data_IF_584539073361
#
_entry.id   IF_584539073361
#
_cell.length_a   1.000
_cell.length_b   1.000
_cell.length_c   1.000
_cell.angle_alpha   90.00
_cell.angle_beta   90.00
_cell.angle_gamma   90.00
#
_symmetry.space_group_name_H-M   'P 1'
#
loop_
_entity.id
_entity.type
_entity.pdbx_description
1 polymer ?
#
# COMPACT_ATOMS: atom_id res chain seq x y z
N UNK A 1 36.26 54.71 -48.86
CA UNK A 1 37.24 53.70 -49.73
C UNK A 1 37.41 52.69 -48.86
N UNK A 2 37.22 50.91 -49.68
CA UNK A 2 37.52 50.19 -49.08
C UNK A 2 37.19 49.28 -47.48
N UNK A 3 36.77 47.97 -47.12
CA UNK A 3 36.11 47.19 -48.12
C UNK A 3 35.05 45.75 -47.72
N UNK A 4 34.32 45.58 -48.14
CA UNK A 4 33.52 44.35 -47.35
C UNK A 4 33.24 43.13 -47.43
N UNK A 5 33.84 42.68 -46.14
CA UNK A 5 34.14 41.11 -45.15
C UNK A 5 32.87 40.34 -45.60
N UNK A 6 32.10 39.91 -46.76
CA UNK A 6 31.02 38.91 -46.63
C UNK A 6 31.41 37.73 -47.91
N UNK A 7 32.14 36.78 -47.27
CA UNK A 7 31.83 35.45 -47.80
C UNK A 7 32.19 34.16 -47.48
N UNK A 8 31.98 33.71 -45.91
CA UNK A 8 32.87 32.87 -45.69
C UNK A 8 31.66 32.10 -44.18
N UNK A 9 30.37 32.12 -45.10
CA UNK A 9 29.23 31.16 -43.91
C UNK A 9 28.24 30.48 -44.90
N UNK A 10 28.54 30.12 -45.94
CA UNK A 10 27.53 29.56 -46.73
C UNK A 10 28.06 28.26 -47.06
N UNK A 11 28.87 26.99 -46.85
CA UNK A 11 29.05 25.73 -47.25
C UNK A 11 29.33 24.92 -46.04
N UNK A 12 28.76 24.55 -44.81
CA UNK A 12 29.29 23.51 -44.14
C UNK A 12 28.43 23.00 -43.43
N UNK A 13 26.55 22.67 -43.92
CA UNK A 13 25.50 22.57 -43.31
C UNK A 13 24.79 21.47 -44.23
N UNK A 14 25.71 21.11 -45.28
CA UNK A 14 25.34 19.95 -46.14
C UNK A 14 26.11 19.05 -46.60
N UNK A 15 26.44 18.43 -45.34
CA UNK A 15 27.73 17.08 -45.39
C UNK A 15 27.63 16.48 -44.32
N UNK A 16 26.65 16.35 -43.53
CA UNK A 16 26.71 15.02 -42.38
C UNK A 16 25.58 14.17 -43.15
N UNK A 17 25.77 12.99 -43.12
CA UNK A 17 25.59 11.82 -43.64
C UNK A 17 24.20 11.11 -43.13
N UNK A 18 23.11 10.93 -43.70
CA UNK A 18 22.21 10.26 -44.19
C UNK A 18 22.64 8.87 -43.71
N UNK A 19 23.33 8.29 -42.62
CA UNK A 19 23.18 7.13 -42.37
C UNK A 19 21.99 6.61 -41.93
N UNK A 20 21.25 6.20 -42.50
CA UNK A 20 20.03 5.52 -42.03
C UNK A 20 20.67 4.12 -41.09
N UNK A 21 21.40 3.93 -40.30
CA UNK A 21 21.01 3.27 -39.24
C UNK A 21 19.55 3.44 -38.65
N UNK A 22 19.07 2.08 -39.42
CA UNK A 22 17.50 1.93 -39.03
C UNK A 22 17.55 1.61 -37.87
N UNK A 23 17.10 2.88 -36.78
CA UNK A 23 16.79 2.33 -35.22
C UNK A 23 15.31 1.85 -35.41
N UNK A 24 15.54 0.73 -35.33
CA UNK A 24 14.54 -0.59 -34.52
C UNK A 24 14.13 0.15 -33.92
N UNK A 25 12.93 0.92 -33.89
CA UNK A 25 12.07 1.18 -32.78
C UNK A 25 11.67 0.20 -31.78
N UNK A 26 12.13 -0.01 -30.21
CA UNK A 26 11.89 -1.11 -29.41
C UNK A 26 10.37 -0.37 -29.64
N UNK A 27 9.44 -0.51 -29.85
CA UNK A 27 8.15 -0.31 -29.06
C UNK A 27 8.23 -0.93 -27.36
N UNK A 28 8.12 1.04 -26.77
CA UNK A 28 7.37 0.47 -25.23
C UNK A 28 6.98 -0.11 -25.58
N UNK A 29 7.00 -1.38 -24.77
CA UNK A 29 6.26 -2.43 -24.21
C UNK A 29 5.19 -2.16 -23.32
N UNK A 30 3.76 -1.52 -23.37
CA UNK A 30 3.09 -1.20 -22.01
C UNK A 30 3.20 -2.53 -21.48
N UNK A 31 3.46 -2.43 -19.88
CA UNK A 31 3.19 -3.19 -19.10
C UNK A 31 2.04 -4.30 -19.20
N UNK A 32 1.58 -4.93 -20.01
CA UNK A 32 0.75 -5.82 -19.99
C UNK A 32 0.40 -6.12 -18.47
N UNK A 33 -0.84 -6.31 -17.75
CA UNK A 33 -1.57 -6.30 -16.55
C UNK A 33 -1.58 -8.05 -16.77
N UNK A 34 -1.35 -9.04 -16.21
CA UNK A 34 -1.81 -10.38 -16.47
C UNK A 34 -2.35 -10.57 -15.10
N UNK A 35 -3.85 -11.40 -15.25
CA UNK A 35 -4.45 -11.91 -14.10
C UNK A 35 -3.51 -12.32 -13.06
N UNK A 36 -3.94 -12.59 -11.95
CA UNK A 36 -3.22 -13.01 -10.82
C UNK A 36 -3.00 -14.60 -10.39
N UNK A 37 -3.86 -15.15 -11.75
CA UNK A 37 -3.95 -16.86 -11.43
C UNK A 37 -2.85 -17.61 -11.29
N UNK A 38 -2.86 -18.47 -10.57
CA UNK A 38 -1.56 -19.09 -10.39
C UNK A 38 -1.83 -21.11 -10.94
N UNK A 39 -0.69 -21.26 -11.29
CA UNK A 39 -0.97 -22.70 -11.72
C UNK A 39 -0.19 -23.83 -10.80
N UNK A 40 -0.26 -24.61 -10.97
CA UNK A 40 0.12 -25.95 -9.55
C UNK A 40 1.10 -26.62 -10.18
N UNK A 41 1.94 -26.66 -10.44
CA UNK A 41 3.40 -27.47 -11.01
C UNK A 41 3.05 -29.25 -10.31
N UNK A 42 3.79 -30.31 -10.76
CA UNK A 42 3.57 -31.30 -10.42
C UNK A 42 4.31 -31.65 -9.17
N UNK A 43 5.77 -30.57 -9.22
CA UNK A 43 6.20 -30.63 -8.04
C UNK A 43 5.85 -30.04 -6.84
N UNK A 44 4.74 -29.07 -6.83
CA UNK A 44 4.24 -28.44 -5.72
C UNK A 44 4.42 -26.86 -5.60
N UNK A 45 5.07 -26.64 -6.13
CA UNK A 45 5.43 -25.13 -6.57
C UNK A 45 4.23 -24.21 -7.38
N UNK A 46 4.20 -23.49 -7.17
CA UNK A 46 3.03 -22.41 -8.47
C UNK A 46 3.77 -21.35 -9.46
N UNK A 47 3.02 -21.38 -10.34
CA UNK A 47 3.79 -20.62 -11.73
C UNK A 47 2.48 -19.69 -11.87
N UNK A 48 2.78 -18.09 -11.94
CA UNK A 48 1.85 -17.19 -12.65
C UNK A 48 1.85 -17.44 -14.22
N UNK A 49 0.83 -16.44 -14.47
CA UNK A 49 1.00 -16.11 -16.01
C UNK A 49 2.29 -14.79 -16.38
N UNK A 50 2.58 -14.69 -17.28
CA UNK A 50 3.29 -14.14 -17.39
C UNK A 50 3.75 -14.07 -19.42
N UNK A 51 4.62 -12.57 -19.55
CA UNK A 51 4.48 -12.16 -20.84
C UNK A 51 3.80 -11.65 -21.50
N UNK A 52 3.71 -11.51 -22.88
CA UNK A 52 2.75 -10.22 -23.88
C UNK A 52 1.57 -10.98 -23.49
N UNK A 53 1.78 -12.38 -23.81
CA UNK A 53 -0.27 -13.13 -23.89
C UNK A 53 -0.13 -13.23 -22.87
N UNK A 54 -0.19 -13.47 -21.62
CA UNK A 54 -0.55 -13.63 -20.52
C UNK A 54 -0.51 -15.11 -20.12
N UNK A 55 0.86 -16.51 -20.57
CA UNK A 55 0.19 -17.11 -20.72
C UNK A 55 1.17 -18.11 -19.37
N UNK A 56 1.15 -19.28 -18.95
CA UNK A 56 1.53 -19.65 -17.53
C UNK A 56 3.14 -19.66 -17.82
N UNK A 57 4.11 -19.42 -16.81
CA UNK A 57 5.61 -19.65 -16.78
C UNK A 57 5.66 -21.27 -17.06
N UNK A 58 6.53 -22.07 -17.49
CA UNK A 58 6.87 -23.21 -17.24
C UNK A 58 6.99 -23.61 -16.30
N UNK A 59 6.81 -25.13 -15.44
CA UNK A 59 7.13 -25.28 -14.66
C UNK A 59 8.57 -26.14 -13.74
N UNK A 60 8.92 -25.91 -13.01
CA UNK A 60 10.56 -26.15 -12.90
C UNK A 60 10.73 -27.59 -13.46
N UNK A 61 11.54 -28.06 -14.53
CA UNK A 61 11.55 -29.54 -15.06
C UNK A 61 11.08 -29.27 -15.99
N UNK A 62 10.53 -28.65 -16.84
CA UNK A 62 10.20 -28.55 -18.49
C UNK A 62 10.78 -27.40 -19.29
N UNK A 63 10.74 -28.33 -20.70
CA UNK A 63 11.58 -27.18 -21.77
C UNK A 63 11.24 -25.71 -21.44
N UNK A 64 12.23 -25.08 -21.18
CA UNK A 64 12.20 -23.40 -21.44
C UNK A 64 11.98 -22.59 -19.78
N UNK A 65 11.86 -23.72 -18.76
CA UNK A 65 12.13 -23.35 -17.57
C UNK A 65 13.71 -22.83 -17.04
N UNK A 66 13.79 -21.21 -16.98
CA UNK A 66 15.04 -20.38 -16.61
C UNK A 66 14.66 -20.20 -15.41
N UNK A 67 15.66 -20.88 -14.11
CA UNK A 67 15.83 -20.61 -12.79
C UNK A 67 15.83 -19.14 -12.59
N UNK A 68 15.16 -18.55 -11.96
CA UNK A 68 15.48 -17.01 -11.39
C UNK A 68 16.75 -17.22 -10.46
N UNK A 69 17.36 -15.73 -10.60
CA UNK A 69 18.47 -15.93 -10.27
C UNK A 69 18.52 -15.44 -8.17
N UNK A 70 18.63 -16.56 -7.84
CA UNK A 70 18.72 -16.88 -6.35
C UNK A 70 19.98 -15.78 -5.51
N UNK A 71 18.86 -15.03 -5.09
CA UNK A 71 19.85 -14.15 -4.01
C UNK A 71 20.09 -14.69 -2.85
N UNK A 72 21.63 -15.07 -2.50
CA UNK A 72 22.00 -15.72 -1.06
C UNK A 72 21.26 -15.18 -0.32
N UNK A 73 20.81 -16.19 0.28
CA UNK A 73 20.09 -15.49 1.78
C UNK A 73 21.54 -15.30 2.59
N UNK A 74 21.28 -13.59 3.54
CA UNK A 74 21.90 -13.52 4.25
C UNK A 74 22.41 -14.40 5.29
N UNK A 75 23.76 -14.37 5.10
CA UNK A 75 23.97 -15.49 6.73
C UNK A 75 23.98 -15.09 8.05
N UNK A 76 23.15 -15.70 8.81
CA UNK A 76 23.02 -15.23 10.40
C UNK A 76 24.54 -14.27 10.84
N UNK A 77 23.72 -13.57 11.36
CA UNK A 77 24.79 -12.33 11.96
C UNK A 77 25.29 -12.89 13.10
N UNK A 78 26.42 -13.23 13.49
CA UNK A 78 26.83 -13.61 14.54
C UNK A 78 26.52 -12.79 15.54
N UNK A 79 26.11 -12.82 16.85
CA UNK A 79 25.66 -11.66 18.06
C UNK A 79 27.62 -11.03 18.26
N UNK A 80 27.62 -9.72 17.81
CA UNK A 80 29.18 -9.02 17.98
C UNK A 80 28.76 -8.25 18.98
N UNK A 81 29.57 -7.87 20.01
CA UNK A 81 29.60 -7.26 20.81
C UNK A 81 30.16 -5.76 20.82
N UNK A 82 29.22 -4.79 21.45
CA UNK A 82 29.38 -3.69 20.69
C UNK A 82 30.37 -2.75 21.18
N UNK A 83 31.16 -1.94 20.61
CA UNK A 83 31.71 -0.87 20.42
C UNK A 83 31.90 -0.38 19.24
N UNK A 84 31.69 1.02 19.37
CA UNK A 84 31.25 1.96 17.72
C UNK A 84 32.84 2.59 17.45
N UNK A 85 33.07 3.43 17.22
CA UNK A 85 31.70 4.52 16.57
C UNK A 85 32.04 5.39 14.74
N UNK A 86 30.79 5.86 14.51
CA UNK A 86 30.93 7.07 14.54
C UNK A 86 31.24 7.11 12.16
N UNK A 87 30.37 7.00 11.42
CA UNK A 87 30.83 7.58 10.09
C UNK A 87 29.88 7.04 9.14
N UNK A 88 29.08 8.45 8.42
CA UNK A 88 28.79 8.80 7.18
C UNK A 88 28.45 7.81 6.01
N UNK A 89 26.61 7.95 6.26
CA UNK A 89 25.96 8.08 4.59
C UNK A 89 26.33 7.20 3.23
N UNK A 90 25.50 6.78 3.03
CA UNK A 90 25.18 6.41 1.89
C UNK A 90 23.60 5.40 1.22
N UNK A 91 23.08 6.62 0.37
CA UNK A 91 21.81 6.34 -0.47
C UNK A 91 22.20 5.94 -1.20
N UNK A 92 21.54 4.33 -1.97
CA UNK A 92 20.66 4.49 -2.98
C UNK A 92 19.46 3.34 -3.17
N UNK A 93 18.75 3.69 -4.14
CA UNK A 93 16.86 2.89 -3.49
C UNK A 93 16.83 1.28 -4.58
N UNK A 94 15.90 0.83 -3.95
CA UNK A 94 15.26 -0.65 -4.86
C UNK A 94 13.85 -0.49 -4.14
N UNK A 95 13.17 -0.42 -5.69
CA UNK A 95 11.90 -0.80 -5.79
C UNK A 95 10.84 -1.97 -5.12
N UNK A 96 9.65 -1.47 -5.00
CA UNK A 96 8.66 -2.20 -3.90
C UNK A 96 8.01 -3.59 -4.90
N UNK A 97 8.42 -4.55 -4.00
CA UNK A 97 7.64 -5.51 -4.72
C UNK A 97 6.58 -6.25 -3.76
N UNK A 98 5.09 -6.13 -4.19
CA UNK A 98 3.98 -6.67 -3.76
C UNK A 98 4.28 -7.75 -2.96
N UNK A 99 2.91 -8.35 -1.84
CA UNK A 99 2.40 -9.30 -1.36
C UNK A 99 1.01 -9.17 -0.61
N UNK A 100 0.70 -9.76 -0.90
CA UNK A 100 -1.17 -10.15 -1.29
C UNK A 100 -1.48 -11.03 0.21
N UNK A 101 -2.96 -10.72 0.58
CA UNK A 101 -3.22 -11.43 1.39
C UNK A 101 -4.18 -13.01 1.19
N UNK A 102 -3.90 -13.78 1.60
CA UNK A 102 -4.74 -15.48 1.86
C UNK A 102 -5.99 -15.13 2.27
N UNK A 103 -6.20 -15.46 1.01
CA UNK A 103 -8.09 -16.04 1.46
C UNK A 103 -8.53 -17.74 1.20
N UNK A 104 -9.57 -18.45 2.10
CA UNK A 104 -9.34 -19.89 1.96
C UNK A 104 -11.06 -19.93 2.10
N UNK A 105 -12.00 -20.14 1.14
CA UNK A 105 -12.10 -21.60 0.86
C UNK A 105 -13.69 -21.87 1.31
N UNK A 106 -14.60 -22.55 1.27
CA UNK A 106 -14.98 -23.82 -0.08
C UNK A 106 -16.47 -23.29 -0.43
N UNK A 107 -17.00 -23.44 -1.71
CA UNK A 107 -17.81 -25.01 -2.08
C UNK A 107 -19.26 -25.27 -2.06
N UNK A 108 -20.07 -25.43 -2.43
CA UNK A 108 -20.08 -26.64 -4.16
C UNK A 108 -21.93 -26.14 -4.45
N UNK A 109 -21.75 -26.34 -6.17
CA UNK A 109 -23.03 -26.81 -6.77
C UNK A 109 -23.90 -28.19 -6.62
N UNK A 110 -25.02 -28.30 -6.91
CA UNK A 110 -25.68 -27.56 -8.29
C UNK A 110 -27.20 -28.87 -8.57
N UNK A 111 -28.23 -27.79 -9.49
CA UNK A 111 -28.84 -28.61 -10.76
C UNK A 111 -29.97 -29.54 -10.04
N UNK A 112 -31.12 -30.18 -10.64
CA UNK A 112 -31.95 -29.91 -11.68
C UNK A 112 -33.63 -29.94 -11.39
N UNK A 113 -34.02 -29.61 -12.21
CA UNK A 113 -35.73 -29.91 -12.89
C UNK A 113 -36.75 -30.45 -11.92
N UNK A 114 -37.74 -29.53 -12.51
CA UNK A 114 -39.04 -30.21 -13.08
C UNK A 114 -40.41 -30.60 -12.25
N UNK A 115 -40.92 -29.57 -12.09
CA UNK A 115 -42.63 -30.20 -12.41
C UNK A 115 -43.74 -30.35 -11.69
N UNK A 116 -44.78 -29.66 -11.56
CA UNK A 116 -46.72 -30.33 -11.23
C UNK A 116 -47.08 -30.41 -10.06
N UNK A 117 -47.94 -29.68 -9.87
CA UNK A 117 -48.99 -30.17 -8.92
C UNK A 117 -49.94 -30.48 -7.84
N UNK A 118 -50.76 -29.40 -7.89
CA UNK A 118 -52.12 -29.69 -6.89
C UNK A 118 -52.44 -29.70 -5.38
N UNK A 119 -53.24 -28.42 -5.08
CA UNK A 119 -53.71 -28.61 -3.87
C UNK A 119 -54.79 -29.49 -3.34
N UNK A 120 -55.10 -30.16 -2.33
CA UNK A 120 -55.92 -29.37 -1.46
C UNK A 120 -56.24 -29.76 0.01
N UNK A 121 -56.63 -28.79 0.83
CA UNK A 121 -57.14 -28.55 2.14
C UNK A 121 -57.08 -29.72 3.22
N UNK A 122 -56.91 -29.25 4.26
CA UNK A 122 -57.29 -29.41 5.55
C UNK A 122 -56.35 -30.16 6.50
N UNK A 123 -56.04 -29.37 7.53
CA UNK A 123 -56.58 -29.87 9.06
C UNK A 123 -55.15 -30.39 10.36
N UNK A 124 -54.50 -30.40 10.80
CA UNK A 124 -55.14 -30.29 12.60
C UNK A 124 -53.93 -29.61 12.70
N UNK A 125 -54.26 -28.77 13.87
CA UNK A 125 -52.85 -28.60 15.32
C UNK A 125 -51.40 -28.46 15.35
N UNK A 126 -50.87 -27.44 15.77
CA UNK A 126 -49.92 -27.04 16.67
C UNK A 126 -49.00 -26.32 16.66
N UNK A 127 -48.69 -25.46 17.35
CA UNK A 127 -47.55 -24.85 17.52
C UNK A 127 -46.61 -25.41 18.50
N UNK A 128 -45.45 -26.20 17.99
CA UNK A 128 -44.41 -26.49 18.70
C UNK A 128 -43.15 -25.24 19.02
N UNK A 129 -43.09 -25.34 20.13
CA UNK A 129 -42.24 -24.27 20.44
C UNK A 129 -40.71 -25.16 20.78
N UNK A 130 -40.07 -24.65 20.00
CA UNK A 130 -38.50 -24.82 20.24
C UNK A 130 -37.99 -24.55 21.43
N UNK A 131 -37.45 -25.85 22.20
CA UNK A 131 -36.88 -25.27 23.46
C UNK A 131 -35.40 -25.05 22.68
N UNK A 132 -34.48 -24.24 23.41
CA UNK A 132 -33.32 -24.01 23.42
C UNK A 132 -32.40 -25.10 23.48
N UNK A 133 -31.58 -25.83 23.47
CA UNK A 133 -30.52 -27.14 23.79
C UNK A 133 -29.99 -26.39 24.63
N UNK A 134 -29.87 -27.08 26.15
CA UNK A 134 -28.72 -26.24 26.84
C UNK A 134 -26.66 -26.62 26.45
N UNK A 135 -26.49 -25.51 26.79
CA UNK A 135 -24.89 -25.60 26.33
C UNK A 135 -24.31 -26.65 27.31
N UNK A 136 -23.21 -27.85 26.92
CA UNK A 136 -22.56 -28.67 27.50
C UNK A 136 -21.69 -28.06 28.00
N UNK A 137 -21.79 -27.96 29.62
CA UNK A 137 -20.45 -27.69 30.26
C UNK A 137 -19.65 -28.35 30.11
N UNK A 138 -18.42 -28.42 29.29
CA UNK A 138 -17.56 -29.46 29.00
C UNK A 138 -16.12 -28.70 30.15
N UNK A 139 -14.96 -29.23 30.81
CA UNK A 139 -14.65 -28.54 31.73
C UNK A 139 -13.41 -27.99 30.45
N UNK A 140 -13.72 -26.62 30.98
CA UNK A 140 -12.81 -25.36 30.36
C UNK A 140 -11.28 -25.52 30.77
N UNK A 141 -10.43 -26.01 30.42
CA UNK A 141 -9.35 -25.87 31.00
C UNK A 141 -9.09 -24.47 31.34
N UNK A 142 -8.62 -23.87 32.54
CA UNK A 142 -8.27 -22.63 33.14
C UNK A 142 -7.14 -22.18 32.39
N UNK A 143 -6.87 -21.52 31.39
CA UNK A 143 -5.46 -21.11 30.66
C UNK A 143 -6.02 -19.88 30.84
N UNK A 144 -5.48 -18.82 31.98
CA UNK A 144 -5.48 -17.88 32.48
C UNK A 144 -5.62 -16.78 31.19
N UNK A 145 -6.89 -15.79 30.81
CA UNK A 145 -6.92 -14.89 29.68
C UNK A 145 -5.44 -13.80 29.48
N UNK A 146 -4.35 -14.22 29.22
CA UNK A 146 -3.36 -12.92 29.69
C UNK A 146 -4.40 -12.04 28.45
N UNK A 147 -4.14 -11.05 28.99
CA UNK A 147 -4.88 -9.51 28.49
C UNK A 147 -4.70 -9.46 27.36
N UNK A 148 -5.06 -9.77 26.30
CA UNK A 148 -4.58 -9.24 24.58
C UNK A 148 -3.96 -7.68 25.18
N UNK A 149 -3.09 -7.25 24.78
CA UNK A 149 -2.30 -5.96 25.31
C UNK A 149 -3.17 -5.44 23.92
N UNK A 150 -3.65 -4.37 23.91
CA UNK A 150 -4.38 -4.05 22.77
C UNK A 150 -3.47 -3.91 21.39
N UNK A 151 -4.17 -4.11 20.02
CA UNK A 151 -3.32 -4.15 18.81
C UNK A 151 -3.61 -2.41 18.78
N UNK A 152 -2.36 -1.87 19.35
CA UNK A 152 -2.46 0.15 18.86
C UNK A 152 -1.49 -0.61 17.72
N UNK A 153 -1.69 -1.11 16.80
CA UNK A 153 -1.96 -1.53 15.12
C UNK A 153 -1.13 -0.41 14.99
N UNK A 154 -0.18 0.06 14.61
CA UNK A 154 0.09 1.91 14.02
C UNK A 154 0.06 1.57 12.44
N UNK A 155 -0.81 2.42 12.06
CA UNK A 155 -1.77 2.62 10.61
C UNK A 155 -1.21 2.97 9.68
N UNK A 156 -0.69 2.50 8.31
CA UNK A 156 -0.70 3.49 7.32
C UNK A 156 -1.12 4.85 6.99
N UNK A 157 -0.52 5.95 6.28
CA UNK A 157 -1.31 6.73 6.20
C UNK A 157 -2.17 6.60 5.19
N UNK A 158 -1.97 5.74 3.87
CA UNK A 158 -3.03 5.13 3.11
C UNK A 158 -4.00 4.35 3.62
N UNK A 159 -3.55 3.64 4.68
CA UNK A 159 -4.76 2.53 5.21
C UNK A 159 -5.63 3.83 6.22
N UNK A 160 -5.26 4.95 6.80
CA UNK A 160 -6.82 5.30 7.14
C UNK A 160 -7.49 6.40 6.36
N UNK A 161 -6.55 6.95 5.04
CA UNK A 161 -7.22 7.44 3.76
C UNK A 161 -8.40 6.24 3.49
N UNK A 162 -7.74 5.04 3.36
CA UNK A 162 -9.09 4.06 1.89
C UNK A 162 -10.15 3.94 3.33
N UNK A 163 -10.00 3.63 4.99
CA UNK A 163 -10.69 3.48 5.61
C UNK A 163 -11.58 4.23 6.11
N UNK A 164 -11.52 5.70 6.02
CA UNK A 164 -11.54 7.36 6.67
C UNK A 164 -13.19 6.83 7.24
N UNK A 165 -14.13 6.75 6.81
CA UNK A 165 -15.53 6.48 7.21
C UNK A 165 -15.81 5.46 8.11
N UNK A 166 -14.85 4.62 8.36
CA UNK A 166 -15.10 3.51 8.74
C UNK A 166 -14.03 3.35 10.60
N UNK A 167 -12.79 4.70 10.93
CA UNK A 167 -12.64 5.02 11.60
C UNK A 167 -12.65 6.67 11.79
N UNK A 168 -13.98 6.89 11.16
CA UNK A 168 -14.59 8.15 11.99
C UNK A 168 -14.94 7.76 13.68
N UNK A 169 -14.11 8.81 14.28
CA UNK A 169 -14.54 8.79 15.94
C UNK A 169 -13.39 8.06 16.35
N UNK A 170 -12.42 6.91 15.44
CA UNK A 170 -11.69 6.02 15.99
C UNK A 170 -10.65 7.09 16.41
N UNK A 171 -9.61 6.40 17.88
CA UNK A 171 -8.27 6.85 18.22
C UNK A 171 -7.72 5.50 17.10
N UNK A 172 -6.57 6.27 16.64
CA UNK A 172 -5.68 5.71 15.71
C UNK A 172 -4.18 6.55 16.17
N UNK A 173 -3.00 4.96 16.03
CA UNK A 173 -1.80 5.83 16.21
C UNK A 173 -1.35 5.35 14.32
N UNK A 174 -1.20 6.50 13.26
CA UNK A 174 -0.47 7.08 12.28
C UNK A 174 1.16 6.72 11.90
N UNK A 175 1.42 6.21 10.98
CA UNK A 175 3.22 6.35 10.65
C UNK A 175 3.33 7.16 9.36
N UNK A 176 3.93 7.67 9.28
CA UNK A 176 4.11 8.38 8.27
C UNK A 176 5.33 9.48 8.49
N UNK A 177 5.63 10.33 6.84
CA UNK A 177 6.75 11.22 6.90
C UNK A 177 5.98 12.70 6.38
N UNK A 178 6.53 13.31 7.25
CA UNK A 178 6.09 14.65 7.44
C UNK A 178 5.84 15.46 6.30
N UNK A 179 5.73 15.71 5.32
CA UNK A 179 5.87 16.56 4.30
C UNK A 179 5.53 18.08 4.17
N UNK A 180 4.87 18.36 5.33
CA UNK A 180 4.94 20.03 5.43
C UNK A 180 4.52 20.09 6.95
N UNK A 181 4.60 21.14 7.57
CA UNK A 181 4.02 21.49 9.09
C UNK A 181 4.39 22.76 8.85
N UNK A 182 3.00 23.46 10.06
CA UNK A 182 2.63 24.71 10.13
C UNK A 182 2.45 24.56 11.65
N UNK A 183 3.46 24.67 12.63
CA UNK A 183 3.22 25.03 13.60
C UNK A 183 2.57 25.68 14.81
N UNK A 184 2.20 26.31 15.73
CA UNK A 184 1.18 26.83 16.45
C UNK A 184 1.62 28.24 16.46
N UNK A 185 3.17 28.65 16.29
CA UNK A 185 3.86 29.73 16.54
C UNK A 185 3.90 30.65 15.14
N UNK A 186 3.87 29.63 14.30
CA UNK A 186 3.67 30.15 12.42
C UNK A 186 2.48 30.36 12.18
N UNK A 187 1.72 29.39 12.98
CA UNK A 187 0.10 29.92 12.57
C UNK A 187 -0.74 30.81 13.13
N UNK A 188 -0.26 31.40 13.70
CA UNK A 188 -0.59 32.61 14.73
C UNK A 188 0.38 33.49 15.03
N UNK A 189 0.63 34.51 14.12
CA UNK A 189 1.75 35.88 13.98
C UNK A 189 1.43 36.65 15.06
N UNK A 190 1.93 37.21 15.84
CA UNK A 190 2.17 38.68 16.71
C UNK A 190 1.55 39.79 15.71
N UNK A 191 0.60 39.84 16.17
CA UNK A 191 -0.21 41.15 15.12
C UNK A 191 -0.91 41.19 14.40
N UNK A 192 -0.89 39.97 13.48
CA UNK A 192 -2.09 39.81 12.60
C UNK A 192 -3.32 39.19 13.80
N UNK A 193 -4.42 40.05 13.73
CA UNK A 193 -5.74 39.30 13.59
C UNK A 193 -6.43 37.87 13.08
N UNK A 194 -5.52 37.08 12.53
CA UNK A 194 -5.93 36.27 11.75
C UNK A 194 -5.13 34.82 12.20
N UNK A 195 -5.74 33.84 12.88
CA UNK A 195 -4.73 32.66 12.99
C UNK A 195 -5.25 31.35 12.33
N UNK A 196 -4.75 30.86 11.81
CA UNK A 196 -4.61 29.64 10.68
C UNK A 196 -4.99 28.32 11.80
N UNK A 197 -4.96 27.31 11.72
CA UNK A 197 -5.49 26.24 12.70
C UNK A 197 -3.95 25.07 12.34
N UNK A 198 -2.87 24.74 13.62
CA UNK A 198 -2.04 24.42 13.41
C UNK A 198 -1.98 22.98 13.01
N UNK A 199 -1.52 22.44 11.70
CA UNK A 199 -1.39 21.51 11.46
C UNK A 199 -0.12 20.69 10.46
N UNK A 200 0.31 19.51 10.83
CA UNK A 200 1.18 18.86 9.66
C UNK A 200 0.82 18.04 8.72
N UNK A 201 1.37 18.21 7.46
CA UNK A 201 1.09 16.91 6.53
C UNK A 201 1.85 15.53 6.45
N UNK A 202 1.59 14.31 6.61
CA UNK A 202 2.01 13.68 6.67
C UNK A 202 1.73 12.10 5.62
N UNK A 203 2.86 11.91 4.71
CA UNK A 203 2.94 10.43 3.91
C UNK A 203 3.31 9.46 4.37
N UNK A 204 3.16 8.32 3.45
CA UNK A 204 3.56 7.07 3.45
C UNK A 204 5.28 6.89 2.83
N UNK A 205 5.63 8.21 1.85
CA UNK A 205 6.94 8.62 1.80
C UNK A 205 7.10 9.67 1.32
N UNK A 206 8.59 10.67 1.44
CA UNK A 206 8.82 11.47 1.07
C UNK A 206 9.12 12.01 -0.35
N UNK A 207 8.67 11.07 -1.27
CA UNK A 207 9.26 11.20 -2.91
C UNK A 207 8.24 12.43 -2.83
N UNK A 208 8.57 13.21 -3.85
CA UNK A 208 7.85 14.34 -4.77
C UNK A 208 7.12 13.55 -5.57
N UNK A 209 6.93 12.82 -6.01
CA UNK A 209 6.12 12.27 -7.51
C UNK A 209 5.10 11.75 -6.38
N UNK A 210 4.84 11.10 -4.98
CA UNK A 210 3.77 10.70 -4.42
C UNK A 210 2.24 11.84 -4.59
N UNK A 211 1.72 10.63 -4.94
CA UNK A 211 -0.02 11.75 -4.65
C UNK A 211 -0.54 12.07 -3.92
N UNK A 212 -0.66 13.24 -3.82
CA UNK A 212 -0.39 14.04 -2.80
C UNK A 212 -2.08 14.00 -2.13
N UNK A 213 -2.94 13.50 -2.98
CA UNK A 213 -4.51 12.92 -2.83
C UNK A 213 -4.47 12.34 -1.32
N UNK A 214 -3.44 11.47 -1.21
CA UNK A 214 -3.52 10.44 -0.02
C UNK A 214 -2.24 11.34 0.85
N UNK A 215 -2.42 12.29 0.67
CA UNK A 215 -1.28 13.14 2.05
C UNK A 215 -2.32 13.72 3.18
N UNK A 216 -1.95 13.15 4.38
CA UNK A 216 -3.02 12.76 5.58
C UNK A 216 -2.76 14.10 6.33
N UNK A 217 -3.58 15.02 6.44
CA UNK A 217 -3.60 16.19 7.54
C UNK A 217 -4.05 15.96 9.37
N UNK A 218 -3.05 15.73 9.91
CA UNK A 218 -3.03 15.93 11.44
C UNK A 218 -2.93 17.14 11.74
N UNK A 219 -4.25 17.53 12.89
CA UNK A 219 -4.54 18.75 13.46
C UNK A 219 -4.13 19.03 15.30
N UNK A 220 -2.67 20.11 14.84
CA UNK A 220 -2.26 19.83 16.20
C UNK A 220 -2.97 20.92 17.10
N UNK A 221 -2.71 20.54 18.08
CA UNK A 221 -3.53 21.61 19.39
C UNK A 221 -2.40 22.77 19.74
N UNK A 222 -3.08 24.14 19.92
CA UNK A 222 -2.40 24.87 20.17
C UNK A 222 -0.92 24.93 21.10
N UNK A 223 -1.00 24.24 21.94
CA UNK A 223 -0.28 24.04 22.80
C UNK A 223 0.81 23.13 22.66
N UNK A 224 0.85 22.80 20.81
CA UNK A 224 2.17 21.59 20.74
C UNK A 224 3.60 22.43 20.36
N UNK A 225 3.98 21.75 21.58
CA UNK A 225 5.46 22.07 21.27
C UNK A 225 6.58 21.26 20.86
N UNK A 226 6.28 20.25 20.25
CA UNK A 226 7.10 19.16 19.19
C UNK A 226 7.49 19.74 17.72
N UNK A 227 9.06 19.68 17.70
CA UNK A 227 9.24 20.17 16.11
C UNK A 227 9.04 19.25 15.23
N UNK A 228 8.04 19.55 14.22
CA UNK A 228 8.22 18.70 13.29
C UNK A 228 8.72 18.67 11.70
N UNK A 229 9.76 18.68 11.26
CA UNK A 229 10.75 18.83 10.16
C UNK A 229 10.13 17.98 9.05
N UNK A 230 10.12 18.63 8.06
CA UNK A 230 10.34 18.12 6.80
C UNK A 230 11.10 16.78 6.24
N UNK A 231 10.94 15.67 6.30
CA UNK A 231 11.42 14.52 5.74
C UNK A 231 11.54 13.52 7.20
N UNK A 232 11.06 14.01 8.30
CA UNK A 232 10.92 13.45 9.85
C UNK A 232 9.70 12.01 10.03
N UNK A 233 10.04 11.02 10.51
CA UNK A 233 9.40 10.09 10.14
C UNK A 233 8.79 10.46 11.75
N UNK A 234 7.55 9.62 12.11
CA UNK A 234 6.40 10.21 13.06
C UNK A 234 5.39 8.97 12.96
N UNK A 235 5.37 8.14 14.28
CA UNK A 235 4.42 8.27 15.08
C UNK A 235 3.12 8.88 15.69
N UNK A 236 1.74 9.62 15.30
CA UNK A 236 1.20 10.17 15.74
C UNK A 236 0.03 9.40 16.21
N UNK A 237 -0.37 9.31 17.35
CA UNK A 237 -2.00 9.27 17.78
C UNK A 237 -2.70 10.57 18.20
N UNK A 238 -4.26 9.88 17.94
CA UNK A 238 -5.22 10.73 17.54
C UNK A 238 -6.59 10.24 17.10
N UNK A 239 -7.34 11.08 17.39
CA UNK A 239 -8.99 10.77 16.89
C UNK A 239 -9.56 11.20 15.61
N UNK A 240 -9.50 10.30 14.73
CA UNK A 240 -9.70 10.76 13.26
C UNK A 240 -10.87 11.18 13.37
N UNK A 241 -11.33 12.19 12.25
CA UNK A 241 -12.61 12.48 11.81
C UNK A 241 -12.70 12.38 10.31
N UNK A 242 -13.63 11.57 9.40
CA UNK A 242 -13.46 10.89 7.80
C UNK A 242 -14.73 10.51 8.23
N UNK A 243 -14.85 11.02 6.54
CA UNK A 243 -15.81 11.23 5.76
C UNK A 243 -15.68 10.99 4.45
N UNK A 244 -16.81 10.78 3.92
CA UNK A 244 -16.83 10.68 2.27
C UNK A 244 -15.70 12.00 1.57
N UNK A 245 -15.94 13.11 2.04
CA UNK A 245 -14.99 14.25 1.78
C UNK A 245 -14.21 14.43 2.31
N UNK A 246 -13.07 13.42 3.07
CA UNK A 246 -12.01 13.92 3.30
C UNK A 246 -11.34 12.97 4.87
N UNK A 247 -10.38 13.11 5.28
CA UNK A 247 -10.20 13.16 6.45
C UNK A 247 -8.99 13.63 7.04
N UNK A 248 -8.98 13.92 8.55
CA UNK A 248 -8.35 14.75 9.34
C UNK A 248 -7.84 13.24 10.88
N UNK A 249 -7.14 14.06 11.54
CA UNK A 249 -6.40 13.18 12.84
C UNK A 249 -6.17 14.23 13.67
N UNK A 250 -7.05 14.34 14.86
CA UNK A 250 -7.22 15.21 15.65
C UNK A 250 -5.44 14.70 16.57
N UNK A 251 -4.64 15.57 16.60
CA UNK A 251 -3.40 14.85 17.50
C UNK A 251 -3.70 15.13 19.15
N UNK A 252 -3.69 14.08 20.14
CA UNK A 252 -3.99 13.95 21.33
C UNK A 252 -2.99 14.04 22.25
#
# INVERSE_FOLDING_TARGET
>A
MSRPLLLAVSLSVLAWPLSAEAIVMRQPHDPVACTMEAKICPDGSSVSRTGPNCEFAPCPGEPGYTPPPVRPLPRPVPPGDGEGPGGTGGVSPGSPGETVPGSSGSGESGSVEGGVGIAPSGVISSPGVVSPDEPVSGPQTGLPDDPLLPPSQVQSVKFVMEHRSSLDGQHVTVHGIVTYALPPAKACPPGQGACAQPRIIIADTADSSRNKAYDLTILLPEDDKTDYAEGQIVDISGTVSGSADGVTVMKE
#
